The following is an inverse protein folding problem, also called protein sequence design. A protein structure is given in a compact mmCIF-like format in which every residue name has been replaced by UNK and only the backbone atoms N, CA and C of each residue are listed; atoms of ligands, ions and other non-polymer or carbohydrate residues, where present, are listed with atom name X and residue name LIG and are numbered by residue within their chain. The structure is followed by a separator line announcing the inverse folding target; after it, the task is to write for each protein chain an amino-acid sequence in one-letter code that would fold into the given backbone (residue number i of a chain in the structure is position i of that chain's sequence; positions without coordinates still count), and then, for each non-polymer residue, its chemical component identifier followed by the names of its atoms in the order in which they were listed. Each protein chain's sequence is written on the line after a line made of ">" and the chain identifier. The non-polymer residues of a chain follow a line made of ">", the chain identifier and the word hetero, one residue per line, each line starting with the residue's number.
data_IF_828987592340
#
_entry.id   IF_828987592340
#
_cell.length_a   1.000
_cell.length_b   1.000
_cell.length_c   1.000
_cell.angle_alpha   90.00
_cell.angle_beta   90.00
_cell.angle_gamma   90.00
#
_symmetry.space_group_name_H-M   'P 1'
#
loop_
_entity.id
_entity.type
_entity.pdbx_description
1 polymer ?
#
# COMPACT_ATOMS: atom_id res chain seq x y z
N UNK A 1 16.84 4.27 -0.58
CA UNK A 1 17.23 4.14 -1.52
C UNK A 1 17.49 5.85 -2.38
N UNK A 2 18.73 6.00 -3.79
CA UNK A 2 18.57 7.35 -3.99
C UNK A 2 17.29 7.91 -4.54
N UNK A 3 17.22 8.95 -4.20
CA UNK A 3 15.88 10.04 -4.96
C UNK A 3 15.56 9.32 -5.91
N UNK A 4 14.10 8.67 -5.93
CA UNK A 4 14.02 8.43 -7.50
C UNK A 4 13.01 9.50 -8.76
N UNK A 5 13.05 10.79 -8.03
CA UNK A 5 12.81 11.58 -8.93
C UNK A 5 14.33 11.92 -9.33
N UNK A 6 14.40 12.55 -10.94
CA UNK A 6 15.65 12.92 -11.24
C UNK A 6 15.61 15.00 -10.65
N UNK A 7 14.60 15.04 -10.05
CA UNK A 7 14.44 16.93 -9.56
C UNK A 7 14.98 16.69 -8.13
N UNK A 8 15.01 15.43 -7.92
CA UNK A 8 15.63 15.06 -6.51
C UNK A 8 14.83 16.23 -5.21
N UNK A 9 13.73 16.09 -5.80
CA UNK A 9 12.18 16.10 -5.06
C UNK A 9 11.87 15.00 -3.70
N UNK A 10 11.48 15.75 -2.74
CA UNK A 10 10.86 15.25 -1.51
C UNK A 10 9.56 14.16 -1.70
N UNK A 11 9.62 13.03 -2.29
CA UNK A 11 8.54 12.13 -1.74
C UNK A 11 7.56 11.83 -0.63
N UNK A 12 6.57 12.78 -0.09
CA UNK A 12 6.04 12.55 0.94
C UNK A 12 4.52 11.42 0.53
N UNK A 13 3.99 10.77 1.21
CA UNK A 13 2.76 10.05 1.32
C UNK A 13 1.94 10.37 2.21
N UNK A 14 0.94 10.97 1.90
CA UNK A 14 -0.14 11.41 3.06
C UNK A 14 -1.06 10.48 3.05
N UNK A 15 -1.56 10.56 4.42
CA UNK A 15 -2.83 9.45 4.70
C UNK A 15 -4.35 10.15 4.53
N UNK A 16 -5.04 9.52 4.95
CA UNK A 16 -6.64 10.70 4.44
C UNK A 16 -6.98 11.08 5.66
N UNK A 17 -6.80 10.67 7.06
CA UNK A 17 -6.80 11.10 7.98
C UNK A 17 -5.70 12.77 8.10
N UNK A 18 -4.34 12.54 7.16
CA UNK A 18 -3.66 13.76 7.34
C UNK A 18 -4.56 15.01 6.47
N UNK A 19 -4.89 14.54 5.19
CA UNK A 19 -5.51 15.74 4.34
C UNK A 19 -6.39 16.01 5.14
N UNK A 20 -7.13 15.51 5.65
CA UNK A 20 -8.53 15.79 6.91
C UNK A 20 -8.08 16.76 7.66
N UNK A 21 -7.66 16.42 8.14
CA UNK A 21 -6.44 17.42 9.24
C UNK A 21 -6.04 18.85 8.88
N UNK A 22 -5.15 18.97 7.38
CA UNK A 22 -4.50 19.81 6.78
C UNK A 22 -5.51 20.99 6.35
N UNK A 23 -6.41 19.99 5.79
CA UNK A 23 -8.04 20.91 5.15
C UNK A 23 -9.06 21.49 6.61
N UNK A 24 -9.08 21.28 7.47
CA UNK A 24 -9.81 21.27 8.66
C UNK A 24 -9.09 22.01 9.89
N UNK A 25 -7.33 22.11 9.62
CA UNK A 25 -6.85 23.20 10.22
C UNK A 25 -7.07 22.56 12.41
N UNK A 26 -7.12 21.61 12.75
CA UNK A 26 -7.51 21.22 13.73
C UNK A 26 -6.92 21.63 14.93
N UNK A 27 -5.84 22.39 14.40
CA UNK A 27 -5.10 23.51 15.19
C UNK A 27 -3.85 23.98 14.82
N UNK A 28 -3.02 24.35 15.21
CA UNK A 28 -1.84 25.37 14.77
C UNK A 28 -0.60 24.69 14.43
N UNK A 29 0.08 23.48 14.92
CA UNK A 29 0.83 22.58 14.20
C UNK A 29 -0.11 22.26 12.68
N UNK A 30 -0.81 21.51 12.37
CA UNK A 30 -1.48 21.75 11.25
C UNK A 30 -1.45 22.44 10.41
N UNK A 31 -1.94 23.55 10.97
CA UNK A 31 -1.78 24.78 9.58
C UNK A 31 -0.48 25.51 9.72
N UNK A 32 0.40 25.51 10.18
CA UNK A 32 1.62 25.52 10.05
C UNK A 32 2.48 24.51 9.17
N UNK A 33 2.36 23.21 9.15
CA UNK A 33 2.40 22.11 8.20
C UNK A 33 1.59 22.38 7.09
N UNK A 34 0.67 22.72 6.87
CA UNK A 34 -0.28 22.99 5.36
C UNK A 34 0.42 23.86 4.75
N UNK A 35 0.79 25.50 5.35
CA UNK A 35 1.36 26.33 5.15
C UNK A 35 2.61 26.59 4.22
N UNK A 36 3.54 25.10 5.15
CA UNK A 36 5.05 24.91 4.78
C UNK A 36 4.68 23.60 3.26
N UNK A 37 3.88 22.72 3.74
CA UNK A 37 3.61 22.38 2.30
C UNK A 37 3.02 22.57 1.20
N UNK A 38 2.21 23.73 1.16
CA UNK A 38 2.26 24.69 0.05
C UNK A 38 3.39 25.43 -0.27
N UNK A 39 3.89 26.23 0.64
CA UNK A 39 5.46 26.74 0.17
C UNK A 39 6.18 26.13 -0.53
N UNK A 40 7.00 24.42 0.32
CA UNK A 40 7.72 23.95 -0.35
C UNK A 40 7.41 23.04 -1.58
N UNK A 41 6.39 22.76 -2.17
CA UNK A 41 5.65 22.32 -2.88
C UNK A 41 5.35 23.74 -3.99
N UNK A 42 5.45 24.78 -3.51
CA UNK A 42 5.55 25.93 -4.56
C UNK A 42 7.06 26.56 -5.33
N UNK A 43 7.88 26.13 -4.55
CA UNK A 43 9.44 25.85 -5.08
C UNK A 43 10.00 24.94 -5.63
N UNK A 44 8.80 23.88 -5.80
CA UNK A 44 9.49 22.66 -6.67
C UNK A 44 10.58 21.77 -5.35
N UNK A 45 10.27 21.70 -4.17
CA UNK A 45 10.81 20.45 -3.44
C UNK A 45 10.31 19.34 -2.99
N UNK A 46 9.27 19.41 -2.80
CA UNK A 46 8.66 18.37 -2.13
C UNK A 46 7.74 18.01 -3.55
N UNK A 47 6.81 16.73 -3.84
CA UNK A 47 5.73 16.55 -3.78
C UNK A 47 4.86 15.17 -3.27
N UNK A 48 3.24 15.34 -3.11
CA UNK A 48 2.71 14.59 -2.48
C UNK A 48 1.69 13.71 -3.53
N UNK A 49 1.78 12.43 -3.78
CA UNK A 49 0.93 11.58 -4.46
C UNK A 49 -0.21 11.36 -4.23
N UNK A 50 -0.86 11.28 -4.99
CA UNK A 50 -2.35 10.46 -4.70
C UNK A 50 -2.09 8.91 -5.07
N UNK A 51 -3.14 8.48 -3.86
CA UNK A 51 -3.43 6.88 -4.30
C UNK A 51 -4.81 6.84 -4.09
N UNK A 52 -5.00 5.21 -5.00
CA UNK A 52 -6.05 4.72 -5.16
C UNK A 52 -7.07 4.96 -3.68
N UNK A 53 -6.62 4.89 -2.94
CA UNK A 53 -7.10 4.41 -1.57
C UNK A 53 -7.40 5.82 -0.90
N UNK A 54 -7.03 6.96 -1.33
CA UNK A 54 -7.44 8.15 -0.96
C UNK A 54 -8.79 7.98 -1.27
N UNK A 55 -8.75 7.94 -2.88
CA UNK A 55 -9.81 8.61 -3.69
C UNK A 55 -11.36 7.54 -3.16
N UNK A 56 -10.90 6.04 -2.41
CA UNK A 56 -12.11 5.31 -2.30
C UNK A 56 -12.27 5.80 -0.73
N UNK A 57 -11.34 6.43 0.19
CA UNK A 57 -12.17 6.96 1.44
C UNK A 57 -12.59 8.36 1.35
N UNK A 58 -12.24 9.80 0.76
CA UNK A 58 -12.36 10.66 0.78
C UNK A 58 -14.00 10.36 -0.19
N UNK A 59 -14.62 9.29 -0.83
CA UNK A 59 -16.06 9.04 -1.44
C UNK A 59 -17.01 8.82 -0.12
N UNK A 60 -16.29 8.55 0.57
CA UNK A 60 -17.03 8.22 2.23
C UNK A 60 -17.75 9.28 2.92
N UNK A 61 -17.16 10.58 2.50
CA UNK A 61 -17.55 12.33 3.21
C UNK A 61 -18.34 12.42 2.01
N UNK A 62 -19.68 12.97 2.51
CA UNK A 62 -20.63 14.23 1.73
C UNK A 62 -19.95 14.89 0.86
N UNK A 63 -20.27 14.67 -1.00
CA UNK A 63 -20.02 15.24 -1.93
C UNK A 63 -18.70 16.51 -2.14
N UNK A 64 -19.52 17.50 -1.43
CA UNK A 64 -19.06 18.75 -1.45
C UNK A 64 -17.94 18.59 -0.71
N UNK A 65 -17.46 18.20 0.80
CA UNK A 65 -16.35 17.94 1.55
C UNK A 65 -15.41 16.98 0.58
N UNK A 66 -15.88 15.63 0.21
CA UNK A 66 -14.99 15.05 -0.63
C UNK A 66 -14.27 15.32 -1.77
N UNK A 67 -15.17 16.82 -2.64
CA UNK A 67 -14.37 17.50 -3.27
C UNK A 67 -13.37 18.61 -3.46
N UNK A 68 -13.55 19.06 -1.76
CA UNK A 68 -12.57 20.01 -1.65
C UNK A 68 -11.55 19.08 -0.96
N UNK A 69 -11.87 18.02 -0.27
CA UNK A 69 -10.36 17.38 -0.16
C UNK A 69 -9.41 16.65 -1.13
N UNK A 70 -10.37 16.38 -2.17
CA UNK A 70 -9.68 15.66 -3.42
C UNK A 70 -8.57 16.99 -4.13
N UNK A 71 -9.51 17.49 -4.37
CA UNK A 71 -8.65 19.36 -4.76
C UNK A 71 -7.66 19.48 -4.37
N UNK A 72 -7.93 19.84 -3.48
CA UNK A 72 -6.37 20.13 -1.85
C UNK A 72 -5.66 19.25 -2.19
N UNK A 73 -5.78 17.88 -2.18
CA UNK A 73 -4.53 16.93 -2.70
C UNK A 73 -3.95 16.92 -3.32
N UNK A 74 -4.95 16.96 -4.79
CA UNK A 74 -4.30 16.83 -6.32
C UNK A 74 -3.34 18.21 -6.34
N UNK A 75 -3.53 19.41 -5.62
CA UNK A 75 -2.93 20.48 -5.90
C UNK A 75 -1.25 20.31 -5.27
N UNK A 76 -1.51 19.39 -4.61
CA UNK A 76 -0.04 18.80 -3.79
C UNK A 76 1.01 17.68 -4.74
N UNK A 77 -0.36 17.09 -5.58
CA UNK A 77 0.38 15.89 -6.37
C UNK A 77 0.93 15.96 -7.51
N UNK A 78 1.57 16.81 -8.16
CA UNK A 78 2.02 16.91 -9.33
C UNK A 78 1.73 16.37 -10.49
N UNK A 79 0.18 16.02 -10.30
CA UNK A 79 -0.54 14.92 -11.08
C UNK A 79 0.19 13.33 -11.16
N UNK A 80 0.95 13.14 -9.76
CA UNK A 80 1.09 11.29 -9.58
C UNK A 80 0.36 11.25 -8.78
N UNK A 81 0.26 9.60 -9.01
CA UNK A 81 -0.72 8.66 -8.28
C UNK A 81 0.26 7.32 -8.50
N UNK A 82 -0.23 6.39 -6.86
CA UNK A 82 0.34 5.36 -6.78
C UNK A 82 -0.20 4.68 -7.95
N UNK A 83 0.47 3.79 -8.90
CA UNK A 83 -0.06 2.45 -9.47
C UNK A 83 -0.86 1.87 -8.19
N UNK A 84 -1.78 1.15 -9.28
CA UNK A 84 -2.27 -0.03 -7.80
C UNK A 84 -1.44 -1.03 -7.93
N UNK A 85 -1.98 -1.76 -6.62
CA UNK A 85 -0.98 -2.53 -6.40
C UNK A 85 -0.49 -3.80 -7.03
N UNK A 86 -1.81 -4.67 -7.64
CA UNK A 86 -1.59 -5.61 -8.32
C UNK A 86 -0.29 -5.31 -9.58
N UNK A 87 -0.89 -3.80 -10.24
CA UNK A 87 -0.08 -3.57 -11.43
C UNK A 87 1.71 -3.20 -11.38
N UNK A 88 1.69 -2.55 -9.64
CA UNK A 88 2.70 -2.20 -9.15
C UNK A 88 3.70 -3.72 -8.81
N UNK A 89 2.77 -4.12 -8.29
CA UNK A 89 4.24 -5.15 -8.17
C UNK A 89 4.24 -6.12 -9.11
N UNK A 90 3.33 -6.04 -9.96
CA UNK A 90 3.63 -6.93 -11.39
C UNK A 90 4.65 -6.32 -12.25
N UNK A 91 4.79 -5.03 -12.23
CA UNK A 91 5.69 -3.87 -12.72
C UNK A 91 7.41 -4.04 -11.75
N UNK A 92 7.17 -4.55 -11.23
CA UNK A 92 8.58 -4.88 -9.92
C UNK A 92 8.96 -6.37 -9.95
N UNK A 93 8.13 -6.91 -10.18
CA UNK A 93 8.67 -8.65 -10.27
C UNK A 93 9.39 -8.38 -11.91
N UNK A 94 8.47 -7.65 -13.15
CA UNK A 94 9.55 -7.49 -14.17
C UNK A 94 10.70 -7.16 -14.20
N UNK A 95 10.57 -5.86 -13.20
CA UNK A 95 12.01 -5.24 -13.35
C UNK A 95 13.28 -5.98 -12.51
N UNK A 96 12.76 -7.00 -11.70
CA UNK A 96 13.52 -7.71 -10.93
C UNK A 96 13.86 -8.49 -11.75
N UNK A 97 13.44 -9.66 -12.73
CA UNK A 97 13.34 -10.66 -13.50
C UNK A 97 14.50 -10.14 -14.61
N UNK A 98 13.83 -9.02 -15.38
CA UNK A 98 14.83 -8.62 -16.59
C UNK A 98 16.07 -7.23 -16.55
N UNK A 99 16.14 -7.44 -14.57
CA UNK A 99 17.10 -6.42 -13.80
C UNK A 99 17.04 -4.94 -14.72
N UNK A 100 15.84 -4.73 -14.74
CA UNK A 100 15.29 -3.45 -15.05
C UNK A 100 15.46 -1.98 -14.33
N UNK A 101 16.31 -1.05 -13.90
CA UNK A 101 16.23 -0.07 -12.99
C UNK A 101 14.74 0.66 -12.46
N UNK A 102 15.03 1.00 -11.30
CA UNK A 102 13.49 1.90 -11.25
C UNK A 102 13.41 3.37 -11.15
N UNK A 103 12.41 4.10 -11.80
CA UNK A 103 12.12 4.96 -12.26
C UNK A 103 11.17 5.28 -11.08
N UNK A 104 10.70 6.59 -11.19
CA UNK A 104 9.60 7.22 -11.18
C UNK A 104 8.26 6.53 -11.78
N UNK A 105 7.94 7.00 -12.60
CA UNK A 105 7.09 5.76 -13.63
C UNK A 105 7.38 4.49 -13.38
N UNK A 106 8.23 3.59 -12.50
CA UNK A 106 7.99 2.30 -12.12
C UNK A 106 6.86 2.08 -11.17
N UNK A 107 6.85 3.69 -9.84
CA UNK A 107 6.01 3.64 -8.69
C UNK A 107 4.73 4.07 -9.42
N UNK A 108 5.11 5.64 -9.79
CA UNK A 108 3.81 6.50 -10.01
C UNK A 108 3.16 6.44 -11.62
N UNK A 109 2.05 6.50 -11.68
CA UNK A 109 1.65 7.28 -13.12
C UNK A 109 1.26 8.72 -13.54
N UNK A 110 1.36 9.32 -14.43
CA UNK A 110 0.71 10.69 -14.36
C UNK A 110 -0.58 10.91 -15.58
N UNK A 111 -1.31 11.09 -15.29
CA UNK A 111 -2.61 11.49 -16.19
C UNK A 111 -3.68 12.23 -15.39
N UNK A 112 -4.50 12.72 -16.04
CA UNK A 112 -5.83 13.86 -15.79
C UNK A 112 -7.11 12.31 -15.22
N UNK A 113 -6.76 12.49 -13.48
CA UNK A 113 -7.79 11.88 -13.13
C UNK A 113 -9.11 12.44 -13.44
N UNK A 114 -10.18 11.42 -13.38
CA UNK A 114 -11.25 11.79 -13.41
C UNK A 114 -11.69 13.05 -12.30
N UNK A 115 -12.65 13.89 -12.50
CA UNK A 115 -12.75 14.72 -11.20
C UNK A 115 -13.89 13.68 -10.18
N UNK A 116 -13.76 13.56 -8.78
CA UNK A 116 -14.40 12.82 -7.74
C UNK A 116 -15.51 13.35 -8.26
N UNK A 117 -16.50 14.10 -8.34
CA UNK A 117 -17.64 14.59 -8.64
C UNK A 117 -18.12 13.89 -10.25
N UNK A 118 -17.22 12.94 -11.06
CA UNK A 118 -18.08 12.55 -12.68
C UNK A 118 -17.73 10.86 -11.93
N UNK A 119 -17.51 10.90 -10.57
CA UNK A 119 -16.89 9.07 -10.55
C UNK A 119 -17.34 8.57 -8.59
N UNK A 120 -17.80 9.57 -8.07
CA UNK A 120 -18.33 9.78 -6.84
C UNK A 120 -19.16 8.80 -6.51
N UNK A 121 -20.46 8.56 -7.77
CA UNK A 121 -21.45 7.44 -7.41
C UNK A 121 -21.21 6.06 -7.42
N UNK A 122 -20.28 5.85 -8.68
CA UNK A 122 -19.91 4.48 -8.92
C UNK A 122 -18.04 4.07 -7.71
N UNK A 123 -18.18 4.89 -7.30
CA UNK A 123 -16.87 4.83 -5.84
C UNK A 123 -17.91 4.03 -4.70
N UNK A 124 -19.03 5.05 -4.48
CA UNK A 124 -19.59 4.17 -3.51
C UNK A 124 -20.52 3.32 -3.42
N UNK A 125 -20.35 3.08 -5.01
CA UNK A 125 -21.32 1.81 -5.34
C UNK A 125 -20.04 0.51 -5.11
N UNK A 126 -19.39 0.81 -5.23
CA UNK A 126 -17.70 0.06 -5.30
C UNK A 126 -17.36 -0.93 -3.62
N UNK A 127 -17.38 0.84 -3.04
CA UNK A 127 -17.07 0.72 -1.24
C UNK A 127 -18.04 -0.31 -0.95
N UNK A 128 -19.48 -0.01 -1.45
CA UNK A 128 -20.60 -0.95 -0.80
C UNK A 128 -19.74 -2.27 -1.00
N UNK A 129 -19.92 -2.79 -2.42
CA UNK A 129 -19.41 -4.01 -2.41
C UNK A 129 -18.34 -4.54 -1.98
N UNK A 130 -17.41 -3.92 -1.76
CA UNK A 130 -16.02 -3.95 -0.97
C UNK A 130 -16.42 -3.99 0.62
N UNK A 131 -17.58 -3.46 1.08
CA UNK A 131 -17.28 -3.48 2.81
C UNK A 131 -17.88 -4.59 2.83
N UNK A 132 -19.31 -4.92 2.38
CA UNK A 132 -20.09 -6.24 2.63
C UNK A 132 -18.93 -7.88 2.37
N UNK A 133 -18.18 -7.63 1.60
CA UNK A 133 -17.15 -9.17 0.64
C UNK A 133 -16.10 -8.90 2.14
N UNK A 134 -15.38 -7.50 2.91
CA UNK A 134 -14.55 -7.86 3.61
C UNK A 134 -15.22 -8.24 4.92
N UNK A 135 -16.41 -7.58 5.54
CA UNK A 135 -17.01 -7.71 6.47
C UNK A 135 -17.76 -9.89 6.53
N UNK A 136 -18.08 -10.13 5.23
CA UNK A 136 -17.94 -11.47 5.72
C UNK A 136 -16.94 -12.62 5.65
N UNK A 137 -15.64 -11.68 5.09
CA UNK A 137 -14.35 -12.59 5.59
C UNK A 137 -13.94 -12.54 7.03
N UNK A 138 -14.62 -11.16 7.53
CA UNK A 138 -13.84 -10.39 8.29
C UNK A 138 -14.93 -11.82 10.12
N UNK A 139 -15.83 -11.55 9.51
CA UNK A 139 -16.85 -12.78 10.95
C UNK A 139 -16.06 -14.14 11.20
N UNK A 140 -15.95 -14.57 10.11
CA UNK A 140 -15.03 -16.12 10.02
C UNK A 140 -13.83 -15.97 11.04
N UNK A 141 -13.29 -15.18 10.37
CA UNK A 141 -11.64 -15.02 11.24
C UNK A 141 -11.38 -14.59 12.75
N UNK A 142 -12.86 -13.14 12.83
CA UNK A 142 -12.79 -13.03 14.22
C UNK A 142 -13.59 -13.72 15.48
N UNK A 143 -14.13 -14.72 14.79
CA UNK A 143 -14.63 -16.12 15.65
C UNK A 143 -13.71 -16.59 15.88
N UNK A 144 -12.94 -17.50 14.76
CA UNK A 144 -11.79 -18.26 15.04
C UNK A 144 -10.90 -17.72 16.30
N UNK A 145 -10.45 -16.22 16.06
CA UNK A 145 -9.57 -15.42 17.20
C UNK A 145 -10.20 -15.58 18.83
N UNK A 146 -11.69 -15.22 19.02
CA UNK A 146 -11.96 -14.81 19.91
C UNK A 146 -11.57 -16.43 21.12
N UNK A 147 -11.76 -17.67 20.20
CA UNK A 147 -11.43 -18.58 21.03
C UNK A 147 -10.03 -19.28 21.52
N UNK A 148 -8.88 -18.17 20.48
CA UNK A 148 -7.20 -18.47 21.01
C UNK A 148 -6.78 -16.95 21.70
N UNK A 149 -7.31 -16.86 22.77
CA UNK A 149 -6.48 -15.78 23.77
C UNK A 149 -5.09 -15.87 24.36
N UNK A 150 -3.70 -16.46 23.68
CA UNK A 150 -2.79 -16.44 24.72
C UNK A 150 -1.88 -15.35 24.14
N UNK A 151 -0.81 -14.82 24.78
CA UNK A 151 0.11 -14.02 25.08
C UNK A 151 1.56 -14.85 24.72
N UNK A 152 1.71 -15.03 23.75
CA UNK A 152 3.28 -15.54 23.46
C UNK A 152 4.57 -14.48 23.81
N UNK A 153 5.04 -15.48 24.13
CA UNK A 153 6.54 -14.46 24.00
C UNK A 153 7.11 -13.79 22.33
N UNK A 154 7.55 -12.71 22.46
CA UNK A 154 8.08 -12.14 21.30
C UNK A 154 8.97 -12.93 20.43
N UNK A 155 9.87 -13.82 20.81
CA UNK A 155 10.73 -14.51 19.90
C UNK A 155 9.48 -15.49 19.45
N UNK A 156 8.96 -16.42 20.24
CA UNK A 156 7.51 -16.98 19.68
C UNK A 156 7.01 -16.56 18.74
N UNK A 157 6.29 -15.34 18.59
CA UNK A 157 5.50 -14.44 17.89
C UNK A 157 5.97 -13.99 16.56
N UNK A 158 7.69 -13.87 16.57
CA UNK A 158 8.34 -13.67 15.37
C UNK A 158 8.47 -15.06 14.51
N UNK A 159 8.67 -15.98 15.27
CA UNK A 159 9.10 -17.60 14.67
C UNK A 159 7.82 -17.69 13.62
N UNK A 160 6.38 -17.57 14.61
CA UNK A 160 5.33 -17.82 14.02
C UNK A 160 5.18 -16.80 12.78
N UNK A 161 5.33 -15.34 12.64
CA UNK A 161 5.38 -14.55 11.57
C UNK A 161 6.04 -15.21 10.84
N UNK A 162 7.47 -15.30 10.86
CA UNK A 162 8.33 -16.30 9.43
C UNK A 162 7.42 -17.36 9.19
N UNK A 163 6.85 -18.05 9.44
CA UNK A 163 6.14 -19.33 9.10
C UNK A 163 4.91 -19.00 8.73
N UNK A 164 3.91 -18.21 8.72
CA UNK A 164 2.55 -17.79 8.15
C UNK A 164 3.06 -16.85 6.68
N UNK A 165 4.74 -16.28 7.01
CA UNK A 165 5.24 -15.49 5.30
C UNK A 165 5.52 -16.69 4.57
N UNK A 166 6.00 -17.91 4.78
CA UNK A 166 6.53 -18.68 3.98
C UNK A 166 5.26 -19.87 3.55
N UNK A 167 4.42 -20.01 4.47
CA UNK A 167 3.35 -20.60 3.68
C UNK A 167 2.72 -19.64 3.30
N UNK A 168 2.47 -18.90 2.50
CA UNK A 168 2.27 -17.47 1.52
C UNK A 168 3.41 -18.04 0.85
N UNK A 169 4.52 -17.72 1.10
CA UNK A 169 5.51 -17.71 -0.28
C UNK A 169 5.01 -19.01 -0.64
N UNK A 170 5.29 -20.68 -0.20
CA UNK A 170 5.06 -21.53 -1.01
C UNK A 170 3.61 -22.09 -1.74
N UNK A 171 2.51 -21.29 -1.08
CA UNK A 171 1.17 -21.11 -1.67
C UNK A 171 1.34 -20.40 -3.20
N UNK A 172 2.53 -19.21 -3.59
CA UNK A 172 2.80 -18.54 -4.25
C UNK A 172 3.69 -19.66 -5.31
N UNK A 173 4.68 -19.94 -4.97
CA UNK A 173 5.27 -21.05 -5.63
C UNK A 173 4.59 -22.38 -6.20
N UNK A 174 3.68 -23.00 -5.78
CA UNK A 174 2.95 -23.90 -6.07
C UNK A 174 1.98 -23.32 -7.47
N UNK A 175 1.22 -22.40 -7.00
CA UNK A 175 0.19 -21.87 -7.90
C UNK A 175 1.22 -21.62 -9.44
N UNK A 176 2.40 -20.45 -9.02
CA UNK A 176 3.47 -20.48 -10.44
C UNK A 176 3.62 -21.89 -11.11
N UNK A 177 4.41 -22.53 -9.98
CA UNK A 177 5.00 -23.51 -10.76
C UNK A 177 3.66 -24.54 -11.76
N UNK A 178 2.34 -25.04 -10.93
CA UNK A 178 1.19 -25.32 -11.75
C UNK A 178 0.91 -24.67 -13.00
N UNK A 179 1.15 -22.90 -13.29
CA UNK A 179 0.59 -22.46 -14.18
C UNK A 179 1.76 -22.25 -15.16
N UNK A 180 3.39 -22.94 -15.10
CA UNK A 180 4.11 -23.22 -15.84
C UNK A 180 3.86 -24.55 -16.30
N UNK A 181 3.31 -25.03 -15.61
CA UNK A 181 3.32 -26.89 -16.06
C UNK A 181 2.43 -26.65 -16.87
N UNK A 182 1.21 -26.77 -16.60
CA UNK A 182 -0.29 -26.45 -17.35
C UNK A 182 0.10 -25.52 -18.75
N UNK A 183 0.60 -24.65 -18.65
CA UNK A 183 1.16 -23.53 -19.88
C UNK A 183 -0.02 -22.70 -19.80
N UNK A 184 -0.99 -22.72 -18.78
CA UNK A 184 -2.21 -21.82 -18.90
C UNK A 184 -2.11 -20.89 -17.50
N UNK A 185 -2.82 -19.69 -17.97
CA UNK A 185 -3.38 -19.07 -16.44
C UNK A 185 -4.52 -18.62 -16.63
N UNK A 186 -5.48 -19.70 -15.54
CA UNK A 186 -6.86 -19.68 -15.25
C UNK A 186 -6.77 -18.71 -13.82
N UNK A 187 -7.83 -17.65 -14.19
CA UNK A 187 -8.33 -17.14 -12.60
C UNK A 187 -9.10 -17.39 -12.17
N UNK A 188 -8.69 -18.07 -10.69
CA UNK A 188 -9.52 -18.51 -10.02
C UNK A 188 -10.98 -17.31 -9.46
N UNK A 189 -12.08 -17.61 -9.13
CA UNK A 189 -12.56 -17.00 -7.78
C UNK A 189 -12.28 -17.36 -6.69
N UNK A 190 -11.91 -15.95 -5.70
CA UNK A 190 -12.34 -16.16 -4.68
C UNK A 190 -13.39 -15.98 -3.74
N UNK A 191 -14.46 -16.49 -3.17
CA UNK A 191 -15.37 -16.03 -2.97
C UNK A 191 -15.95 -15.40 -1.20
N UNK A 192 -16.11 -14.21 -1.73
CA UNK A 192 -16.30 -13.31 -0.56
C UNK A 192 -18.00 -13.52 -0.21
N UNK A 193 -18.53 -14.30 0.12
CA UNK A 193 -20.19 -14.55 0.63
C UNK A 193 -21.08 -14.89 -1.10
N UNK A 194 -21.57 -13.71 -1.48
CA UNK A 194 -22.56 -13.71 -2.50
C UNK A 194 -21.53 -12.99 -3.89
N UNK A 195 -20.19 -12.60 -3.45
CA UNK A 195 -19.32 -11.53 -4.38
C UNK A 195 -18.28 -12.47 -4.41
N UNK A 196 -17.84 -13.18 -6.30
CA UNK A 196 -16.77 -13.71 -6.44
C UNK A 196 -15.57 -12.80 -6.72
N UNK A 197 -14.27 -12.80 -6.21
CA UNK A 197 -13.86 -12.17 -6.44
C UNK A 197 -12.24 -12.94 -7.12
N UNK A 198 -11.40 -12.12 -8.27
CA UNK A 198 -10.43 -13.11 -9.12
C UNK A 198 -9.07 -12.87 -8.31
N UNK A 199 -8.75 -14.27 -7.75
CA UNK A 199 -7.47 -14.60 -7.17
C UNK A 199 -6.72 -13.54 -7.52
N UNK A 200 -6.30 -12.94 -6.10
CA UNK A 200 -4.93 -12.01 -5.93
C UNK A 200 -3.77 -12.93 -7.02
N UNK A 201 -3.23 -14.00 -6.90
CA UNK A 201 -2.04 -14.77 -7.23
C UNK A 201 -2.19 -14.50 -8.34
N UNK A 202 -3.38 -14.89 -9.12
CA UNK A 202 -3.64 -15.25 -10.47
C UNK A 202 -3.55 -13.90 -11.23
N UNK A 203 -4.47 -13.03 -10.81
CA UNK A 203 -4.31 -11.31 -11.20
C UNK A 203 -2.96 -11.54 -11.55
N UNK A 204 -1.86 -11.64 -10.45
CA UNK A 204 -0.62 -11.25 -10.56
C UNK A 204 -0.27 -11.97 -12.11
N UNK A 205 0.23 -13.28 -11.95
CA UNK A 205 0.40 -14.03 -13.10
C UNK A 205 -0.37 -13.45 -14.69
N UNK A 206 -1.36 -13.38 -14.42
CA UNK A 206 -1.92 -13.01 -15.33
C UNK A 206 -1.84 -11.68 -16.09
N UNK A 207 -0.97 -10.54 -15.06
CA UNK A 207 -0.71 -9.54 -15.69
C UNK A 207 0.36 -9.36 -16.28
N UNK A 208 1.78 -10.32 -15.60
CA UNK A 208 2.82 -10.79 -15.50
C UNK A 208 2.48 -11.19 -17.28
N UNK A 209 1.80 -11.99 -17.70
CA UNK A 209 1.54 -12.89 -19.01
C UNK A 209 1.14 -11.52 -20.43
N UNK A 210 0.51 -10.67 -19.96
CA UNK A 210 -0.10 -10.10 -20.47
C UNK A 210 -0.08 -8.74 -20.96
N UNK A 211 0.37 -8.25 -19.77
CA UNK A 211 0.85 -6.36 -19.52
C UNK A 211 1.99 -6.46 -19.60
N UNK A 212 3.00 -7.66 -19.00
CA UNK A 212 4.01 -7.36 -19.26
C UNK A 212 4.79 -8.48 -19.75
N UNK A 213 4.40 -9.12 -20.76
CA UNK A 213 4.73 -10.18 -21.88
C UNK A 213 6.06 -11.09 -21.57
N UNK A 214 5.39 -11.70 -20.43
CA UNK A 214 6.35 -12.99 -19.56
C UNK A 214 5.86 -14.53 -20.16
N UNK A 215 7.63 -15.10 -20.70
CA UNK A 215 7.13 -16.02 -21.35
C UNK A 215 7.71 -17.22 -20.10
N UNK A 216 7.34 -18.69 -20.69
CA UNK A 216 8.17 -19.74 -19.59
C UNK A 216 9.28 -19.61 -18.95
N UNK A 217 10.27 -18.82 -20.12
CA UNK A 217 12.17 -18.27 -19.05
C UNK A 217 11.67 -17.23 -18.09
N UNK A 218 10.53 -16.43 -18.51
CA UNK A 218 10.96 -15.56 -16.91
C UNK A 218 10.09 -16.24 -16.20
N UNK A 219 9.19 -16.93 -16.35
CA UNK A 219 7.70 -17.23 -15.11
C UNK A 219 8.98 -18.59 -14.54
N UNK A 220 10.07 -19.19 -15.30
CA UNK A 220 11.29 -20.36 -14.06
C UNK A 220 11.74 -19.64 -13.86
N UNK A 221 12.76 -18.38 -14.29
CA UNK A 221 13.11 -17.32 -13.49
C UNK A 221 12.44 -16.74 -12.12
N UNK A 222 10.99 -16.53 -12.22
CA UNK A 222 10.73 -16.05 -11.20
C UNK A 222 10.18 -16.89 -10.01
N UNK A 223 9.97 -17.95 -10.59
CA UNK A 223 9.84 -19.32 -9.74
C UNK A 223 11.06 -19.85 -8.49
N UNK A 224 11.93 -19.77 -9.62
CA UNK A 224 13.41 -20.02 -8.86
C UNK A 224 13.52 -18.58 -7.60
N UNK A 225 14.00 -17.29 -8.14
CA UNK A 225 13.53 -16.46 -7.50
C UNK A 225 12.93 -16.00 -5.87
N UNK A 226 11.70 -16.68 -6.27
CA UNK A 226 11.14 -17.21 -5.34
C UNK A 226 11.42 -18.40 -4.27
N UNK A 227 11.68 -19.20 -5.15
CA UNK A 227 12.32 -20.68 -3.58
C UNK A 227 13.54 -19.98 -2.98
N UNK A 228 14.71 -18.94 -3.73
CA UNK A 228 15.81 -18.50 -2.83
C UNK A 228 15.85 -17.66 -2.32
N UNK A 229 14.76 -16.50 -2.73
CA UNK A 229 14.76 -14.85 -2.26
C UNK A 229 13.41 -15.13 -1.41
N UNK A 230 12.81 -16.01 -1.44
CA UNK A 230 11.01 -15.42 -1.77
C UNK A 230 10.16 -14.27 -1.07
N UNK A 231 9.74 -13.71 -0.76
CA UNK A 231 9.40 -12.16 -0.91
C UNK A 231 9.98 -11.23 -0.39
N UNK A 232 11.58 -11.51 -0.26
CA UNK A 232 12.89 -10.43 0.44
C UNK A 232 12.86 -9.33 -0.74
N UNK A 233 12.93 -9.83 -2.25
CA UNK A 233 13.14 -8.97 -2.99
C UNK A 233 12.03 -7.76 -3.98
N UNK A 234 11.00 -8.19 -3.38
CA UNK A 234 9.70 -7.87 -4.16
C UNK A 234 9.24 -6.86 -3.11
N UNK A 235 9.35 -5.70 -3.07
CA UNK A 235 8.80 -4.81 -1.81
C UNK A 235 7.45 -5.11 -1.61
N UNK A 236 6.39 -5.07 -2.12
CA UNK A 236 5.15 -5.22 -2.11
C UNK A 236 4.65 -6.54 -1.75
N UNK A 237 5.20 -7.43 -2.04
CA UNK A 237 4.90 -8.80 -1.29
C UNK A 237 5.07 -8.97 -0.08
N UNK A 238 6.32 -8.91 0.48
CA UNK A 238 7.40 -8.57 1.44
C UNK A 238 6.39 -7.75 2.77
N UNK A 239 6.23 -6.34 2.52
CA UNK A 239 5.59 -5.34 3.08
C UNK A 239 4.05 -6.28 3.24
N UNK A 240 3.39 -6.62 2.30
CA UNK A 240 1.89 -6.88 2.24
C UNK A 240 2.19 -8.23 3.69
N UNK A 241 2.89 -9.34 2.76
CA UNK A 241 2.97 -10.60 3.94
C UNK A 241 3.23 -10.20 5.15
N UNK A 242 4.49 -9.66 5.53
CA UNK A 242 5.23 -9.34 6.57
C UNK A 242 3.65 -8.61 7.22
N UNK A 243 2.82 -7.37 7.20
CA UNK A 243 1.80 -7.17 7.92
C UNK A 243 0.76 -8.19 8.29
N UNK A 244 0.34 -8.30 7.11
CA UNK A 244 -0.47 -9.97 7.38
C UNK A 244 0.05 -10.99 8.18
N UNK A 245 1.06 -11.39 8.15
CA UNK A 245 1.15 -12.51 9.14
C UNK A 245 1.71 -11.72 10.51
N UNK A 246 1.78 -10.47 10.64
CA UNK A 246 2.19 -9.40 12.07
C UNK A 246 0.91 -9.50 12.68
N UNK A 247 -0.43 -9.16 12.01
CA UNK A 247 -1.51 -9.00 12.40
C UNK A 247 -2.10 -9.86 12.92
N UNK A 248 -2.01 -11.35 12.22
CA UNK A 248 -2.27 -12.91 12.86
C UNK A 248 -2.17 -12.97 13.88
N UNK A 249 -0.80 -13.15 13.67
CA UNK A 249 0.03 -13.60 15.20
C UNK A 249 -0.34 -12.63 16.44
N UNK A 250 -0.37 -11.39 16.06
CA UNK A 250 -1.14 -10.33 17.26
C UNK A 250 -2.24 -10.13 17.49
N UNK A 251 -3.41 -11.49 17.10
CA UNK A 251 -4.71 -11.62 17.11
C UNK A 251 -5.49 -10.18 17.07
N UNK A 252 -4.81 -9.74 16.23
CA UNK A 252 -5.83 -8.15 15.91
C UNK A 252 -6.89 -8.28 15.41
N UNK A 253 -8.05 -7.96 16.12
CA UNK A 253 -9.33 -7.49 15.21
C UNK A 253 -9.35 -6.47 13.85
N UNK A 254 -9.38 -7.48 12.87
CA UNK A 254 -9.19 -6.80 11.40
C UNK A 254 -10.41 -6.08 11.38
N UNK A 255 -10.80 -4.81 10.60
CA UNK A 255 -11.76 -4.00 10.12
C UNK A 255 -11.73 -4.06 8.48
N UNK A 256 -12.99 -3.58 8.04
CA UNK A 256 -12.38 -3.05 6.88
C UNK A 256 -11.25 -1.63 6.07
N UNK A 257 -11.30 -0.88 6.97
CA UNK A 257 -10.27 -0.40 7.18
C UNK A 257 -8.79 -0.67 7.70
N UNK A 258 -8.71 -1.51 7.45
CA UNK A 258 -7.34 -2.48 8.39
C UNK A 258 -6.67 -2.99 6.74
N UNK A 259 -7.61 -3.29 5.98
CA UNK A 259 -6.94 -3.98 4.84
C UNK A 259 -6.81 -2.79 3.82
N UNK A 260 -7.50 -1.66 3.78
CA UNK A 260 -7.31 -0.22 3.05
C UNK A 260 -6.17 0.09 3.56
N UNK A 261 -5.65 0.00 5.09
CA UNK A 261 -4.11 0.80 5.64
C UNK A 261 -3.26 -0.51 4.83
N UNK A 262 -3.42 -1.67 4.88
CA UNK A 262 -2.46 -2.42 4.58
C UNK A 262 -1.89 -2.34 2.59
N UNK A 263 -3.28 -2.07 1.99
CA UNK A 263 -2.76 -1.87 0.48
C UNK A 263 -1.73 -0.36 0.77
N UNK A 264 -2.61 0.48 1.20
CA UNK A 264 -1.47 2.03 1.33
C UNK A 264 0.07 1.77 1.51
N UNK A 265 -0.04 0.81 2.59
CA UNK A 265 1.74 0.79 3.05
C UNK A 265 2.33 -0.09 1.77
N UNK A 266 1.80 -0.76 1.64
CA UNK A 266 2.40 -2.15 0.46
C UNK A 266 2.83 -0.82 -0.46
N UNK A 267 1.74 -0.03 -1.09
CA UNK A 267 2.20 0.96 -1.98
C UNK A 267 3.09 1.77 -2.33
N UNK A 268 2.57 2.50 -1.00
CA UNK A 268 3.45 3.92 -0.83
C UNK A 268 4.91 3.81 0.21
N UNK A 269 4.65 2.69 1.06
CA UNK A 269 6.24 2.58 1.60
C UNK A 269 7.30 2.91 1.29
N UNK A 270 7.37 1.69 0.40
CA UNK A 270 8.77 1.65 -0.05
C UNK A 270 9.10 2.69 -1.68
N UNK A 271 8.74 3.44 -1.74
CA UNK A 271 8.61 4.52 -2.94
C UNK A 271 8.08 6.09 -2.43
N UNK A 272 8.26 6.38 -0.97
CA UNK A 272 8.53 7.49 -0.70
C UNK A 272 9.87 7.53 0.51
N UNK A 273 9.95 9.08 0.29
CA UNK A 273 10.94 9.22 1.07
C UNK A 273 10.22 9.32 2.59
N UNK A 274 9.21 9.97 2.62
CA UNK A 274 8.03 9.76 4.24
C UNK A 274 7.35 9.11 4.02
N UNK A 275 6.56 8.91 4.90
CA UNK A 275 5.19 8.08 5.28
C UNK A 275 4.44 8.39 6.28
N UNK A 276 3.36 9.27 6.17
CA UNK A 276 2.29 9.69 7.39
C UNK A 276 1.66 8.24 7.39
N UNK A 277 1.31 7.78 8.53
CA UNK A 277 -0.16 6.84 8.88
C UNK A 277 -0.41 6.95 10.17
N UNK A 278 -1.36 6.45 10.78
CA UNK A 278 -1.84 6.26 12.19
C UNK A 278 -1.04 6.00 12.97
N UNK A 279 -1.07 5.95 14.07
CA UNK A 279 0.16 5.39 15.30
C UNK A 279 0.05 4.13 15.68
N UNK A 280 -1.01 3.27 15.39
CA UNK A 280 -0.91 1.96 15.56
C UNK A 280 -0.25 1.16 14.28
N UNK A 281 -0.20 1.68 13.05
CA UNK A 281 0.28 1.40 11.98
C UNK A 281 1.54 1.99 12.04
N UNK A 282 2.27 3.39 11.96
CA UNK A 282 3.46 3.05 12.34
C UNK A 282 4.31 2.24 13.03
N UNK A 283 3.85 2.04 14.46
CA UNK A 283 4.18 0.90 15.53
C UNK A 283 4.47 -0.42 14.61
N UNK A 284 3.93 -0.95 14.16
CA UNK A 284 3.61 -2.30 13.44
C UNK A 284 4.99 -2.19 12.20
N UNK A 285 4.84 -1.25 11.22
CA UNK A 285 6.06 -0.82 10.30
C UNK A 285 7.04 -0.75 10.95
N UNK A 286 7.79 -0.17 12.19
CA UNK A 286 8.73 0.05 13.39
C UNK A 286 9.30 -1.19 13.65
N UNK A 287 8.19 -2.08 14.05
CA UNK A 287 8.39 -3.68 15.03
C UNK A 287 9.14 -4.67 14.07
N UNK A 288 8.66 -4.38 12.86
CA UNK A 288 8.90 -4.98 11.39
C UNK A 288 10.11 -4.25 10.95
N UNK A 289 10.25 -3.51 11.08
CA UNK A 289 11.77 -2.64 10.76
C UNK A 289 11.63 -2.53 9.26
N UNK A 290 10.73 -2.19 8.74
CA UNK A 290 10.02 -2.11 7.69
C UNK A 290 11.23 -0.57 7.05
N UNK A 291 10.66 0.02 7.85
CA UNK A 291 11.07 1.73 7.90
C UNK A 291 12.64 1.92 7.38
N UNK A 292 13.61 1.00 8.24
CA UNK A 292 14.82 0.84 7.76
C UNK A 292 14.89 -0.36 6.62
N UNK A 293 14.23 -1.23 6.44
CA UNK A 293 14.82 -1.99 5.25
C UNK A 293 14.56 -0.78 3.81
N UNK A 294 13.36 0.04 3.92
CA UNK A 294 12.83 0.50 2.45
C UNK A 294 13.73 2.18 2.92
N UNK A 295 14.45 2.61 3.82
CA UNK A 295 14.95 3.94 4.25
C UNK A 295 13.76 4.66 4.07
N UNK A 296 12.91 4.76 4.78
CA UNK A 296 11.21 5.63 4.89
C UNK A 296 11.19 6.31 6.44
N UNK A 297 11.54 7.36 6.36
CA UNK A 297 10.77 8.09 7.87
C UNK A 297 9.36 7.98 7.98
N UNK A 298 8.99 7.57 9.04
CA UNK A 298 7.65 7.31 9.27
C UNK A 298 7.24 8.37 10.19
N UNK A 299 5.75 8.90 10.26
CA UNK A 299 5.41 9.91 11.14
C UNK A 299 3.77 9.58 11.68
N UNK A 300 3.09 9.80 12.19
CA UNK A 300 2.00 9.73 12.62
C UNK A 300 1.28 11.30 13.41
N UNK A 301 0.33 11.23 13.47
CA UNK A 301 -0.66 12.74 14.30
C UNK A 301 -0.45 12.99 15.55
N UNK A 302 0.75 12.45 16.17
CA UNK A 302 1.12 12.67 17.34
C UNK A 302 1.81 13.64 17.28
N UNK A 303 1.80 14.61 18.91
CA UNK A 303 2.80 15.96 18.99
C UNK A 303 3.76 16.04 18.54
N UNK A 304 4.93 15.12 18.96
CA UNK A 304 5.99 15.05 18.76
C UNK A 304 6.28 14.58 17.47
N UNK A 305 5.83 13.69 16.72
CA UNK A 305 5.74 13.62 14.89
C UNK A 305 5.19 14.86 14.37
N UNK A 306 4.70 15.08 14.81
CA UNK A 306 4.19 16.62 14.09
C UNK A 306 5.54 17.83 14.12
N UNK A 307 5.70 17.44 15.22
CA UNK A 307 6.92 18.94 15.39
C UNK A 307 8.18 18.50 14.44
N UNK A 308 8.50 17.11 14.67
CA UNK A 308 9.37 16.49 13.94
C UNK A 308 9.88 16.95 12.92
N UNK A 309 7.99 16.79 12.20
CA UNK A 309 8.48 17.12 10.22
C UNK A 309 7.91 18.44 9.75
N UNK A 310 6.89 19.52 10.80
CA UNK A 310 7.36 20.67 10.49
C UNK A 310 8.50 21.25 10.59
N UNK A 311 9.82 20.81 11.52
CA UNK A 311 11.01 21.15 11.45
C UNK A 311 11.74 20.65 10.21
N UNK A 312 11.32 19.44 9.69
CA UNK A 312 12.46 18.82 8.48
C UNK A 312 11.30 20.17 7.20
N UNK A 313 10.54 20.09 6.99
CA UNK A 313 9.67 20.93 6.18
C UNK A 313 10.66 22.41 6.10
N UNK A 314 10.62 22.90 7.30
CA UNK A 314 11.46 23.71 7.27
C UNK A 314 12.72 23.84 7.07
N UNK A 315 13.40 23.20 6.82
CA UNK A 315 14.81 22.71 6.51
C UNK A 315 15.13 22.08 5.28
N UNK A 316 13.73 22.27 4.63
CA UNK A 316 14.13 21.49 2.96
C UNK A 316 14.42 22.74 2.46
N UNK A 317 15.38 22.42 1.54
CA UNK A 317 16.57 23.16 0.54
C UNK A 317 16.36 22.59 -0.65
#
# INVERSE_FOLDING_TARGET
>A
MKKIDPQNKTCIYLDQFVVSNLIDQTNDTWKEIRNMLEFNFSINLLYCPLSHQHILETAKKEINNAVIHDEYFRKLSDNYIFKNEIFLTSQLISSLIRGNRHTINTYLETGPFKNLNECYSQINDVNKVFNESINYHILSQNAIRKITDGKAEKKIENKFIEVIKNLEIENFIERLDFCITEKQIYIRPDNYGIHEFPNWIDQLLFQLAHRHSFKEIHFKQFLNELKINGFNRIPTLNIRFSLGAYLTVKHKQENVSDHIDIMRITNGLFSSDIFFTDKKRKFEIIDLGLDKLYNTKIYCGVEKDLLDFNCYLQDLK
#
